data_IF_513012075534
#
_entry.id   IF_513012075534
#
_cell.length_a   1.000
_cell.length_b   1.000
_cell.length_c   1.000
_cell.angle_alpha   90.00
_cell.angle_beta   90.00
_cell.angle_gamma   90.00
#
_symmetry.space_group_name_H-M   'P 1'
#
loop_
_entity.id
_entity.type
_entity.pdbx_description
1 polymer ?
#
# COMPACT_ATOMS: atom_id res chain seq x y z
N UNK A 1 -11.10 -3.49 -4.23
CA UNK A 1 -11.39 -2.43 -5.64
C UNK A 1 -11.70 -1.06 -5.16
N UNK A 2 -13.10 -0.99 -4.30
CA UNK A 2 -13.55 0.48 -4.20
C UNK A 2 -13.12 0.94 -3.18
N UNK A 3 -12.76 0.71 -2.21
CA UNK A 3 -11.77 1.39 -0.91
C UNK A 3 -10.31 1.96 -1.52
N UNK A 4 -9.55 0.74 -2.15
CA UNK A 4 -8.55 1.19 -2.95
C UNK A 4 -8.03 2.58 -3.73
N UNK A 5 -9.37 2.74 -4.46
CA UNK A 5 -9.72 3.38 -5.74
C UNK A 5 -9.94 4.72 -4.58
N UNK A 6 -11.06 4.84 -3.50
CA UNK A 6 -11.03 5.70 -2.62
C UNK A 6 -9.88 6.88 -1.96
N UNK A 7 -8.94 5.59 -2.11
CA UNK A 7 -7.74 6.20 -1.57
C UNK A 7 -7.04 7.83 -1.90
N UNK A 8 -7.01 7.64 -3.39
CA UNK A 8 -7.09 8.84 -3.82
C UNK A 8 -7.55 8.97 -5.56
N UNK A 9 -8.68 9.09 -6.08
CA UNK A 9 -9.22 9.12 -6.88
C UNK A 9 -8.66 9.97 -7.77
N UNK A 10 -7.80 10.95 -7.71
CA UNK A 10 -7.19 11.85 -7.98
C UNK A 10 -6.17 11.62 -8.88
N UNK A 11 -5.59 10.91 -8.27
CA UNK A 11 -3.99 10.30 -8.82
C UNK A 11 -4.53 8.49 -9.58
N UNK A 12 -5.85 8.03 -9.60
CA UNK A 12 -5.98 6.68 -10.10
C UNK A 12 -6.60 6.96 -11.25
N UNK A 13 -6.65 7.75 -12.41
CA UNK A 13 -6.47 8.00 -13.88
C UNK A 13 -5.44 7.14 -13.99
N UNK A 14 -5.80 6.05 -15.08
CA UNK A 14 -4.58 5.47 -15.58
C UNK A 14 -3.66 4.81 -14.99
N UNK A 15 -3.78 4.41 -13.60
CA UNK A 15 -3.30 3.63 -12.92
C UNK A 15 -3.20 2.05 -13.34
N UNK A 16 -2.52 1.46 -12.80
CA UNK A 16 -2.30 -0.11 -12.77
C UNK A 16 -3.10 -0.84 -11.22
N UNK A 17 -4.07 -1.65 -11.69
CA UNK A 17 -4.84 -3.07 -10.73
C UNK A 17 -4.22 -3.77 -10.41
N UNK A 18 -3.39 -4.05 -9.57
CA UNK A 18 -3.13 -5.61 -9.39
C UNK A 18 -4.08 -5.90 -8.18
N UNK A 19 -5.04 -7.12 -8.78
CA UNK A 19 -5.79 -8.34 -7.46
C UNK A 19 -5.41 -9.43 -7.42
N UNK A 20 -5.29 -10.02 -6.09
CA UNK A 20 -4.84 -10.73 -5.77
C UNK A 20 -5.96 -12.21 -5.77
N UNK A 21 -6.90 -12.23 -6.71
CA UNK A 21 -7.94 -13.07 -6.74
C UNK A 21 -8.74 -13.00 -7.98
N UNK A 22 -9.13 -13.84 -8.15
CA UNK A 22 -10.25 -14.32 -9.52
C UNK A 22 -10.90 -12.44 -9.45
N UNK A 23 -11.04 -11.94 -10.75
CA UNK A 23 -11.93 -10.80 -11.05
C UNK A 23 -13.45 -11.28 -11.29
N UNK A 24 -14.19 -11.21 -10.48
CA UNK A 24 -15.65 -11.26 -10.35
C UNK A 24 -16.35 -10.02 -10.83
N UNK A 25 -18.12 -10.29 -11.16
CA UNK A 25 -18.78 -9.23 -11.49
C UNK A 25 -19.05 -8.32 -11.09
N UNK A 26 -18.82 -8.14 -9.30
CA UNK A 26 -18.93 -6.93 -8.75
C UNK A 26 -17.70 -6.03 -8.26
N UNK A 27 -16.29 -6.71 -9.00
CA UNK A 27 -15.14 -6.04 -9.19
C UNK A 27 -15.18 -5.46 -10.54
N UNK A 28 -16.02 -5.61 -11.48
CA UNK A 28 -16.05 -5.16 -13.23
C UNK A 28 -16.90 -4.17 -12.30
N UNK A 29 -18.09 -4.27 -12.15
CA UNK A 29 -19.18 -3.20 -11.71
C UNK A 29 -18.67 -2.15 -10.95
N UNK A 30 -17.44 -2.33 -10.26
CA UNK A 30 -16.82 -1.37 -9.65
C UNK A 30 -16.16 -0.34 -9.97
N UNK A 31 -15.33 -1.40 -11.22
CA UNK A 31 -13.86 -0.71 -12.15
C UNK A 31 -15.23 -0.11 -12.96
N UNK A 32 -15.65 -0.13 -13.65
CA UNK A 32 -16.78 0.53 -14.39
C UNK A 32 -17.13 2.06 -14.30
N UNK A 33 -17.48 1.83 -12.64
CA UNK A 33 -18.17 2.71 -11.66
C UNK A 33 -16.74 4.15 -11.63
N UNK A 34 -15.40 3.29 -11.29
CA UNK A 34 -14.38 4.41 -11.24
C UNK A 34 -14.00 5.10 -12.39
N UNK A 35 -12.77 5.92 -12.20
CA UNK A 35 -11.45 6.33 -13.53
C UNK A 35 -10.91 4.83 -14.05
N UNK A 36 -10.57 5.42 -15.41
CA UNK A 36 -10.49 4.26 -16.21
C UNK A 36 -8.64 3.63 -15.47
N UNK A 37 -8.37 2.54 -15.57
CA UNK A 37 -7.83 2.20 -14.91
C UNK A 37 -6.82 2.00 -16.18
N UNK A 38 -5.04 1.85 -17.12
CA UNK A 38 -5.16 1.37 -18.21
C UNK A 38 -4.15 -0.42 -17.79
N UNK A 39 -4.22 -0.74 -16.91
CA UNK A 39 -3.84 -2.31 -16.85
C UNK A 39 -4.68 -3.18 -15.77
N UNK A 40 -5.51 -3.64 -15.59
CA UNK A 40 -5.58 -4.50 -14.28
C UNK A 40 -4.71 -6.23 -14.90
N UNK A 41 -4.38 -6.56 -13.41
CA UNK A 41 -3.69 -7.97 -13.68
C UNK A 41 -4.40 -8.93 -12.31
N UNK A 42 -5.09 -10.20 -12.98
CA UNK A 42 -5.14 -10.86 -11.74
C UNK A 42 -4.83 -12.19 -12.18
N UNK A 43 -4.90 -13.35 -11.40
CA UNK A 43 -4.68 -14.54 -11.23
C UNK A 43 -5.88 -14.88 -11.59
N UNK A 44 -7.03 -14.92 -12.37
CA UNK A 44 -8.02 -15.23 -13.41
C UNK A 44 -9.06 -13.93 -13.33
N UNK A 45 -9.89 -14.49 -14.28
CA UNK A 45 -11.15 -13.60 -14.55
C UNK A 45 -12.44 -14.72 -14.68
N UNK A 46 -13.49 -14.44 -14.17
CA UNK A 46 -14.91 -15.53 -14.21
C UNK A 46 -15.54 -15.08 -15.82
N UNK A 47 -16.24 -16.48 -15.93
CA UNK A 47 -16.54 -16.07 -17.23
C UNK A 47 -17.77 -14.90 -17.27
N UNK A 48 -17.52 -14.46 -18.73
CA UNK A 48 -18.02 -12.90 -19.30
C UNK A 48 -17.45 -12.18 -18.52
N UNK A 49 -16.57 -11.75 -17.59
CA UNK A 49 -16.04 -10.58 -17.23
C UNK A 49 -15.05 -9.93 -17.91
N UNK A 50 -14.23 -10.31 -18.80
CA UNK A 50 -13.15 -10.39 -19.89
C UNK A 50 -14.41 -8.99 -20.31
N UNK A 51 -15.21 -9.85 -21.35
CA UNK A 51 -16.46 -8.95 -22.13
C UNK A 51 -16.60 -7.98 -21.58
N UNK A 52 -17.68 -8.15 -20.63
CA UNK A 52 -17.91 -7.08 -19.56
C UNK A 52 -16.97 -5.46 -19.48
N UNK A 53 -16.01 -6.14 -19.13
CA UNK A 53 -15.25 -5.06 -18.70
C UNK A 53 -14.81 -4.62 -19.82
N UNK A 54 -14.24 -4.99 -21.13
CA UNK A 54 -13.76 -4.80 -22.74
C UNK A 54 -14.49 -3.69 -23.16
N UNK A 55 -16.20 -4.16 -23.13
CA UNK A 55 -17.47 -3.27 -23.54
C UNK A 55 -17.57 -1.79 -22.70
N UNK A 56 -16.99 -1.21 -21.50
CA UNK A 56 -16.64 -0.35 -21.05
C UNK A 56 -15.45 0.98 -21.06
N UNK A 57 -14.31 -0.53 -21.26
CA UNK A 57 -13.13 0.07 -21.19
C UNK A 57 -12.40 -0.80 -22.55
N UNK A 58 -12.74 -0.13 -23.26
CA UNK A 58 -11.73 -1.06 -24.38
C UNK A 58 -9.97 -0.31 -24.47
N UNK A 59 -9.60 0.17 -23.77
CA UNK A 59 -8.14 0.79 -23.67
C UNK A 59 -7.58 0.17 -22.53
N UNK A 60 -8.15 -0.55 -21.51
CA UNK A 60 -7.70 -1.17 -20.57
C UNK A 60 -7.16 -2.62 -21.17
N UNK A 61 -5.53 -2.54 -20.52
CA UNK A 61 -5.08 -3.89 -20.68
C UNK A 61 -5.16 -5.52 -19.53
N UNK A 62 -6.05 -6.14 -20.08
CA UNK A 62 -6.17 -7.08 -19.10
C UNK A 62 -4.84 -8.42 -19.03
N UNK A 63 -4.64 -8.43 -17.90
CA UNK A 63 -3.41 -9.83 -17.59
C UNK A 63 -3.72 -10.48 -16.88
N UNK A 64 -3.46 -12.09 -17.27
CA UNK A 64 -3.61 -12.79 -16.23
C UNK A 64 -2.47 -13.40 -16.14
N UNK A 65 -1.98 -13.84 -14.46
CA UNK A 65 -0.60 -13.93 -14.07
C UNK A 65 -0.88 -14.45 -12.97
N UNK A 66 -0.06 -15.81 -12.22
CA UNK A 66 -0.42 -15.91 -11.23
C UNK A 66 0.78 -14.93 -9.83
N UNK A 67 0.54 -15.49 -8.68
CA UNK A 67 1.03 -14.48 -7.81
C UNK A 67 2.31 -14.83 -8.04
N UNK A 68 3.24 -13.57 -7.76
CA UNK A 68 4.70 -13.57 -8.39
C UNK A 68 5.66 -14.62 -7.30
N UNK A 69 6.13 -15.22 -8.28
CA UNK A 69 7.08 -16.17 -7.61
C UNK A 69 8.20 -15.76 -6.68
N UNK A 70 8.42 -16.70 -5.50
CA UNK A 70 9.73 -16.08 -4.74
C UNK A 70 11.01 -16.60 -5.99
N UNK A 71 11.23 -15.80 -6.14
CA UNK A 71 12.37 -15.53 -7.11
C UNK A 71 14.18 -15.21 -6.49
N UNK A 72 15.18 -16.04 -7.17
CA UNK A 72 16.34 -15.79 -6.33
C UNK A 72 16.88 -14.78 -5.96
N UNK A 73 16.45 -13.89 -7.44
CA UNK A 73 17.80 -12.69 -7.19
C UNK A 73 16.65 -11.77 -7.96
N UNK A 74 17.08 -10.13 -7.48
CA UNK A 74 16.25 -9.30 -8.13
C UNK A 74 17.63 -8.77 -8.53
N UNK A 75 17.21 -7.92 -10.36
CA UNK A 75 18.47 -8.01 -11.31
C UNK A 75 18.01 -6.58 -11.82
N UNK A 76 18.67 -5.40 -11.12
CA UNK A 76 18.46 -4.01 -12.49
C UNK A 76 20.29 -3.78 -13.36
N UNK A 77 19.38 -3.59 -14.30
CA UNK A 77 20.87 -3.17 -15.07
C UNK A 77 21.17 -1.72 -14.90
N UNK A 78 22.73 -1.59 -14.92
CA UNK A 78 23.09 -0.40 -14.99
C UNK A 78 23.83 -0.18 -16.11
N UNK A 79 24.55 1.09 -16.28
CA UNK A 79 25.72 1.13 -17.18
C UNK A 79 27.04 -0.04 -17.35
N UNK A 80 27.23 -0.36 -17.45
CA UNK A 80 28.51 -1.26 -17.75
C UNK A 80 28.34 -2.40 -16.74
N UNK A 81 27.35 -3.38 -16.22
CA UNK A 81 26.62 -4.33 -15.51
C UNK A 81 25.34 -4.31 -15.11
N UNK A 82 25.35 -5.37 -13.93
CA UNK A 82 23.88 -5.35 -13.11
C UNK A 82 24.17 -5.32 -12.06
N UNK A 83 23.57 -4.86 -11.06
CA UNK A 83 22.72 -4.93 -9.31
C UNK A 83 22.36 -6.45 -9.65
N UNK A 84 22.61 -7.39 -8.80
CA UNK A 84 22.03 -8.54 -8.34
C UNK A 84 21.78 -8.24 -6.51
N UNK A 85 20.33 -8.14 -6.19
CA UNK A 85 20.44 -8.67 -4.56
C UNK A 85 19.47 -9.33 -4.84
N UNK A 86 19.21 -10.40 -3.46
CA UNK A 86 17.98 -10.99 -2.66
C UNK A 86 16.92 -10.26 -3.19
N UNK A 87 15.70 -10.35 -3.57
CA UNK A 87 14.18 -9.98 -3.39
C UNK A 87 14.17 -9.27 -2.36
N UNK A 88 13.11 -8.76 -2.26
CA UNK A 88 12.81 -7.75 -0.90
C UNK A 88 11.60 -8.97 -0.28
N UNK A 89 12.07 -9.11 0.91
CA UNK A 89 11.42 -10.42 1.56
C UNK A 89 10.88 -9.76 2.87
N UNK A 90 9.71 -9.83 3.39
CA UNK A 90 9.66 -9.79 5.33
C UNK A 90 9.81 -11.27 5.62
N UNK A 91 11.34 -10.65 6.41
CA UNK A 91 12.23 -11.64 7.36
C UNK A 91 11.54 -11.81 8.64
N UNK A 92 10.42 -10.91 9.02
CA UNK A 92 9.76 -10.89 10.09
C UNK A 92 8.12 -10.56 9.79
N UNK A 93 7.24 -11.16 10.91
CA UNK A 93 6.12 -11.03 10.92
C UNK A 93 5.23 -10.76 12.42
N UNK A 94 4.24 -10.60 12.61
CA UNK A 94 3.70 -10.16 14.17
C UNK A 94 4.31 -10.52 14.82
N UNK A 95 4.03 -12.33 14.77
CA UNK A 95 4.87 -12.98 15.95
C UNK A 95 6.25 -12.66 16.35
N UNK A 96 7.02 -12.03 15.79
CA UNK A 96 8.33 -11.19 16.39
C UNK A 96 8.37 -10.09 16.52
N UNK A 97 7.31 -9.07 16.46
CA UNK A 97 7.46 -7.76 16.79
C UNK A 97 6.84 -8.26 18.07
N UNK A 98 7.75 -6.56 18.72
CA UNK A 98 7.60 -5.94 20.36
C UNK A 98 7.04 -5.07 20.41
N UNK A 99 6.03 -5.05 21.72
CA UNK A 99 5.52 -4.09 22.22
C UNK A 99 5.79 -3.57 23.02
N UNK A 100 6.61 -2.31 22.84
CA UNK A 100 7.18 -1.17 23.57
C UNK A 100 6.18 -0.21 24.55
N UNK A 101 4.99 -0.05 24.72
CA UNK A 101 3.71 1.20 25.16
C UNK A 101 3.42 -0.12 26.17
N UNK A 102 3.15 0.96 27.10
CA UNK A 102 1.94 0.34 28.07
C UNK A 102 0.76 -0.39 27.57
N UNK A 103 0.03 0.27 26.27
CA UNK A 103 -1.17 -0.48 26.06
C UNK A 103 -0.57 -1.21 24.87
N UNK A 104 -1.39 -2.59 24.89
CA UNK A 104 -1.32 -3.00 23.94
C UNK A 104 -2.58 -2.92 23.21
N UNK A 105 -1.68 -3.72 21.62
CA UNK A 105 -2.91 -3.22 20.07
C UNK A 105 -3.89 -3.75 20.50
N UNK A 106 -4.97 -3.33 19.97
CA UNK A 106 -6.60 -4.58 19.60
C UNK A 106 -5.97 -5.53 18.05
N UNK A 107 -6.92 -6.37 18.11
CA UNK A 107 -7.03 -7.17 16.55
C UNK A 107 -7.00 -6.46 15.66
N UNK A 108 -7.90 -5.28 15.48
CA UNK A 108 -7.65 -4.44 14.39
C UNK A 108 -6.94 -3.28 14.20
N UNK A 109 -6.29 -3.10 14.85
CA UNK A 109 -5.01 -2.19 15.41
C UNK A 109 -3.77 -3.31 14.70
N UNK A 110 -3.82 -4.43 15.13
CA UNK A 110 -2.88 -5.40 14.98
C UNK A 110 -2.89 -5.54 13.05
N UNK A 111 -4.10 -5.86 12.86
CA UNK A 111 -4.24 -6.19 11.20
C UNK A 111 -3.78 -4.82 10.57
N UNK A 112 -4.17 -3.62 10.91
CA UNK A 112 -3.59 -2.50 10.30
C UNK A 112 -2.28 -2.27 10.26
N UNK A 113 -1.57 -2.57 11.14
CA UNK A 113 0.02 -2.38 11.36
C UNK A 113 0.53 -3.72 10.26
N UNK A 114 0.11 -4.67 10.39
CA UNK A 114 0.69 -5.31 9.35
C UNK A 114 0.67 -4.68 8.11
N UNK A 115 -0.53 -4.67 8.10
CA UNK A 115 -0.89 -3.70 6.36
C UNK A 115 0.40 -3.12 6.02
N UNK A 116 0.01 -1.63 7.17
CA UNK A 116 0.76 -0.73 7.02
C UNK A 116 2.50 -0.76 6.47
N UNK A 117 2.94 -2.06 7.01
CA UNK A 117 4.05 -2.76 7.23
C UNK A 117 4.50 -2.89 6.41
N UNK A 118 3.31 -4.17 5.56
CA UNK A 118 3.71 -4.31 4.16
C UNK A 118 3.73 -3.57 2.30
N UNK A 119 2.77 -2.62 3.30
CA UNK A 119 2.92 -1.66 2.31
C UNK A 119 4.14 -0.75 2.11
N UNK A 120 4.70 -0.14 3.09
CA UNK A 120 5.91 0.73 3.20
C UNK A 120 7.00 -0.39 2.83
N UNK A 121 7.20 -1.34 3.00
CA UNK A 121 8.28 -2.12 2.39
C UNK A 121 7.86 -2.24 1.54
N UNK A 122 7.69 -1.63 0.53
CA UNK A 122 7.18 -1.95 -1.09
C UNK A 122 7.37 -0.08 -1.58
N UNK A 123 6.94 1.08 -0.66
CA UNK A 123 7.02 2.19 -0.55
C UNK A 123 8.55 3.08 -0.81
N UNK A 124 8.81 3.84 -1.49
CA UNK A 124 9.87 4.29 -1.77
C UNK A 124 10.81 5.15 -0.65
N UNK A 125 11.66 4.75 -0.09
CA UNK A 125 12.35 6.08 0.82
C UNK A 125 12.78 7.28 0.85
N UNK A 126 12.59 8.24 1.55
CA UNK A 126 11.50 8.14 3.06
C UNK A 126 10.22 7.54 3.11
N UNK A 127 9.96 6.78 3.33
CA UNK A 127 8.22 6.75 3.29
C UNK A 127 7.69 6.47 5.19
N UNK A 128 5.92 6.91 4.58
CA UNK A 128 5.27 6.84 5.68
C UNK A 128 4.05 6.38 5.19
N UNK A 129 3.50 5.33 5.90
CA UNK A 129 2.15 4.61 5.60
C UNK A 129 1.09 4.74 6.39
N UNK A 130 -0.04 5.37 6.34
CA UNK A 130 -1.20 5.31 7.33
C UNK A 130 -2.20 4.56 7.16
N UNK A 131 -2.58 3.63 7.61
CA UNK A 131 -3.58 2.34 7.68
C UNK A 131 -4.71 2.72 8.69
N UNK A 132 -6.09 2.56 8.17
CA UNK A 132 -6.94 2.27 8.94
C UNK A 132 -8.27 1.36 8.50
N UNK A 133 -8.44 0.08 8.49
CA UNK A 133 -10.11 -0.52 8.51
C UNK A 133 -9.39 -1.34 7.62
N UNK A 134 -8.06 -1.83 7.19
CA UNK A 134 -7.47 -2.44 6.50
C UNK A 134 -7.52 -1.86 4.90
N UNK A 135 -7.42 -0.41 4.90
CA UNK A 135 -7.14 0.39 3.71
C UNK A 135 -6.11 1.73 4.21
N UNK A 136 -4.96 1.39 3.06
CA UNK A 136 -3.77 2.45 3.18
C UNK A 136 -4.53 3.82 2.96
N UNK A 137 -5.05 4.77 3.72
CA UNK A 137 -5.40 5.89 3.27
C UNK A 137 -4.25 7.05 2.97
N UNK A 138 -3.32 6.81 3.65
CA UNK A 138 -2.45 8.42 3.81
C UNK A 138 -0.71 7.32 3.12
N UNK A 139 0.03 7.60 1.93
CA UNK A 139 0.79 7.08 1.64
C UNK A 139 2.07 8.16 1.10
N UNK A 140 2.89 8.80 2.13
CA UNK A 140 4.08 10.12 1.66
C UNK A 140 5.28 9.10 1.38
N UNK A 141 5.83 9.18 -0.05
CA UNK A 141 6.93 8.59 -0.54
C UNK A 141 8.03 9.16 -1.01
N UNK A 142 9.06 8.87 -1.20
CA UNK A 142 10.41 9.22 -1.64
C UNK A 142 10.77 10.38 -1.75
N UNK A 143 10.39 11.03 -0.12
CA UNK A 143 10.87 12.30 0.58
C UNK A 143 12.38 12.59 0.79
N UNK A 144 13.21 13.42 0.90
CA UNK A 144 14.01 13.94 1.21
C UNK A 144 14.03 13.64 3.04
N UNK A 145 13.42 13.94 3.53
CA UNK A 145 13.16 13.88 4.95
C UNK A 145 12.04 12.91 5.24
N UNK A 146 11.68 12.35 6.44
CA UNK A 146 10.40 11.25 6.98
C UNK A 146 9.33 12.59 7.50
N UNK A 147 9.94 13.46 7.65
CA UNK A 147 8.24 14.68 8.76
C UNK A 147 7.31 14.99 7.68
N UNK A 148 8.33 15.29 6.16
CA UNK A 148 7.46 15.89 4.77
C UNK A 148 6.96 14.60 4.30
N UNK A 149 7.55 13.31 4.27
CA UNK A 149 6.66 11.91 3.95
C UNK A 149 5.67 11.80 4.92
N UNK A 150 5.90 11.89 6.48
CA UNK A 150 4.47 12.12 7.36
C UNK A 150 3.65 13.40 6.83
N UNK A 151 4.05 14.20 6.72
CA UNK A 151 2.99 15.75 6.58
C UNK A 151 2.20 15.05 4.84
N UNK A 152 3.20 14.36 3.80
CA UNK A 152 2.08 13.98 2.52
C UNK A 152 0.99 12.97 2.74
N UNK A 153 1.81 11.92 3.58
CA UNK A 153 0.79 11.02 4.01
C UNK A 153 -0.76 11.40 4.76
N UNK A 154 -0.23 12.32 5.61
CA UNK A 154 -1.19 12.99 6.31
C UNK A 154 -2.42 13.83 5.14
N UNK A 155 -1.85 14.53 4.87
CA UNK A 155 -2.67 15.39 3.74
C UNK A 155 -3.82 14.45 2.87
N UNK A 156 -2.85 13.46 2.19
CA UNK A 156 -3.48 12.15 1.19
C UNK A 156 -4.73 11.55 2.38
N UNK A 157 -4.54 11.07 3.63
CA UNK A 157 -5.28 10.68 4.36
C UNK A 157 -6.48 11.22 4.64
N UNK A 158 -6.36 12.75 5.04
CA UNK A 158 -7.52 13.41 5.19
C UNK A 158 -8.40 13.46 5.82
N UNK A 159 -7.79 12.83 7.34
CA UNK A 159 -8.32 12.35 9.20
C UNK A 159 -8.86 10.87 8.66
N UNK A 160 -9.29 10.10 7.05
CA UNK A 160 -9.44 9.12 7.39
C UNK A 160 -9.06 7.70 7.60
N UNK A 161 -7.69 8.32 8.37
CA UNK A 161 -6.94 7.34 8.85
C UNK A 161 -7.01 7.09 10.43
N UNK A 162 -7.36 8.47 10.98
CA UNK A 162 -7.53 8.14 12.57
C UNK A 162 -8.12 6.90 13.35
N UNK A 163 -7.30 7.06 14.79
CA UNK A 163 -7.11 5.76 15.40
C UNK A 163 -6.45 4.41 14.67
N UNK A 164 -6.28 4.32 13.58
CA UNK A 164 -5.44 3.46 12.73
C UNK A 164 -3.88 3.32 13.03
N UNK A 165 -3.40 2.72 12.03
CA UNK A 165 -1.78 2.37 12.21
C UNK A 165 -0.98 3.08 11.23
N UNK A 166 0.41 3.49 11.74
CA UNK A 166 1.25 4.34 10.89
C UNK A 166 2.40 3.47 10.58
N UNK A 167 3.34 3.04 9.68
CA UNK A 167 4.14 2.61 9.35
C UNK A 167 5.44 3.47 8.56
N UNK A 168 6.61 3.12 9.57
CA UNK A 168 7.94 3.86 8.65
C UNK A 168 8.74 3.27 7.97
N UNK A 169 9.67 3.54 7.31
CA UNK A 169 10.53 2.51 6.24
C UNK A 169 11.87 2.49 6.81
N UNK A 170 12.13 3.17 8.40
CA UNK A 170 13.36 3.12 8.89
C UNK A 170 12.64 4.02 10.42
N UNK A 171 13.70 4.25 11.37
CA UNK A 171 13.84 4.45 12.53
C UNK A 171 13.83 6.10 12.67
N UNK A 172 13.15 6.96 13.62
CA UNK A 172 13.26 8.06 13.74
C UNK A 172 14.27 8.77 14.80
N UNK A 173 15.33 9.48 14.18
CA UNK A 173 16.15 10.16 14.94
C UNK A 173 15.50 10.80 15.84
N UNK A 174 15.25 11.37 16.04
CA UNK A 174 13.97 12.65 16.94
C UNK A 174 13.16 12.19 16.80
N UNK A 175 11.98 12.77 18.33
CA UNK A 175 10.90 12.60 18.88
C UNK A 175 9.89 13.48 17.33
N UNK A 176 10.24 14.49 17.08
CA UNK A 176 9.61 15.49 16.19
C UNK A 176 9.01 14.58 14.92
N UNK A 177 9.76 13.78 14.72
CA UNK A 177 8.87 12.95 13.51
C UNK A 177 7.77 12.17 13.80
N UNK A 178 7.91 11.71 15.10
CA UNK A 178 6.89 10.71 16.23
C UNK A 178 5.91 12.31 16.01
N UNK A 179 6.19 13.20 17.36
CA UNK A 179 5.55 14.07 17.53
C UNK A 179 4.71 14.96 16.35
N UNK A 180 5.27 14.86 15.37
CA UNK A 180 4.39 15.48 14.07
C UNK A 180 3.12 14.83 13.64
N UNK A 181 3.62 13.62 13.58
CA UNK A 181 2.54 12.58 12.85
C UNK A 181 1.58 12.24 14.65
N UNK A 182 1.60 12.17 15.26
CA UNK A 182 0.91 12.21 16.56
C UNK A 182 -0.17 13.22 16.55
N UNK A 183 0.53 14.46 16.18
CA UNK A 183 -0.17 16.35 16.76
C UNK A 183 -1.07 16.32 15.52
N UNK A 184 -0.68 16.02 14.73
CA UNK A 184 -1.86 16.19 13.51
C UNK A 184 -2.53 14.72 13.28
N UNK A 185 -2.45 13.88 14.12
CA UNK A 185 -3.60 12.32 14.12
C UNK A 185 -3.77 11.60 15.61
N UNK A 186 -3.86 12.69 16.58
CA UNK A 186 -4.38 12.78 18.02
C UNK A 186 -4.45 11.17 18.50
N UNK A 187 -4.61 10.34 17.57
CA UNK A 187 -4.99 8.85 18.38
C UNK A 187 -4.40 7.81 17.79
N UNK A 188 -3.06 8.15 17.10
CA UNK A 188 -2.50 6.90 16.56
C UNK A 188 -1.10 6.47 17.39
N UNK A 189 -1.48 5.03 18.05
CA UNK A 189 -0.50 4.21 18.39
C UNK A 189 0.55 4.10 17.69
N UNK A 190 1.86 4.96 17.53
CA UNK A 190 2.95 4.44 17.18
C UNK A 190 4.26 3.71 16.98
N UNK A 191 4.76 2.80 16.31
CA UNK A 191 4.98 1.79 16.24
C UNK A 191 6.44 1.21 15.63
N UNK A 192 7.52 1.56 16.25
CA UNK A 192 8.82 0.82 15.59
C UNK A 192 8.84 0.01 15.28
N UNK A 193 8.83 -1.25 14.18
CA UNK A 193 9.48 -2.18 14.08
C UNK A 193 10.62 -2.26 13.65
#
# INVERSE_FOLDING_TARGET
>A
YAKAFACDERSAFGGIVALNHVVDADTVEAMVAAAQADVVIAPGYADGVVEALQAKRKNTGLLQAPPPSEDRFDLRQINGGWLVQEPHHFATGRADWRVVTERQPTESEWADAELAFRVCGHVKSNSIVLVKDGVAWGIGAGQQNRVESGEIAAKKADGRAAGGACASDAFYPFADGIEAAAAKYADFPMRHA
#
